data_IF_370802380338
#
_entry.id   IF_370802380338
#
_cell.length_a   1.000
_cell.length_b   1.000
_cell.length_c   1.000
_cell.angle_alpha   90.00
_cell.angle_beta   90.00
_cell.angle_gamma   90.00
#
_symmetry.space_group_name_H-M   'P 1'
#
loop_
_entity.id
_entity.type
_entity.pdbx_description
1 polymer ?
#
# COMPACT_ATOMS: atom_id res chain seq x y z
N UNK A 1 -42.88 -1.56 8.25
CA UNK A 1 -42.86 0.05 8.07
C UNK A 1 -42.77 0.67 9.39
N UNK A 2 -41.53 0.89 9.90
CA UNK A 2 -39.92 0.91 9.16
C UNK A 2 -39.16 0.46 10.07
N UNK A 3 -38.03 0.20 9.39
CA UNK A 3 -36.55 -0.85 10.81
C UNK A 3 -35.65 -0.12 9.59
N UNK A 4 -35.75 1.08 9.71
CA UNK A 4 -34.64 2.17 8.45
C UNK A 4 -34.40 3.10 9.57
N UNK A 5 -33.96 3.14 10.52
CA UNK A 5 -33.04 4.72 11.29
C UNK A 5 -32.19 4.16 12.19
N UNK A 6 -31.01 2.81 12.22
CA UNK A 6 -30.21 2.47 13.18
C UNK A 6 -29.28 2.43 12.47
N UNK A 7 -28.69 3.13 11.08
CA UNK A 7 -27.70 2.62 10.02
C UNK A 7 -26.79 3.93 9.50
N UNK A 8 -26.79 5.16 10.71
CA UNK A 8 -26.05 6.03 10.65
C UNK A 8 -25.00 6.69 11.68
N UNK A 9 -24.56 5.45 12.78
CA UNK A 9 -23.89 6.17 13.59
C UNK A 9 -22.78 4.97 14.10
N UNK A 10 -22.10 4.81 12.96
CA UNK A 10 -20.75 4.43 13.17
C UNK A 10 -19.85 4.82 12.46
N UNK A 11 -20.41 6.30 12.08
CA UNK A 11 -19.09 7.60 12.25
C UNK A 11 -18.73 8.33 13.19
N UNK A 12 -18.75 7.66 14.38
CA UNK A 12 -17.95 8.41 15.88
C UNK A 12 -16.48 8.31 15.42
N UNK A 13 -15.94 9.17 14.49
CA UNK A 13 -14.44 9.72 15.20
C UNK A 13 -13.95 8.74 15.06
N UNK A 14 -12.83 8.48 14.15
CA UNK A 14 -11.35 8.30 14.55
C UNK A 14 -10.68 9.21 15.23
N UNK A 15 -10.15 8.71 16.71
CA UNK A 15 -9.44 10.22 16.69
C UNK A 15 -7.95 10.26 16.20
N UNK A 16 -7.84 11.04 15.33
CA UNK A 16 -6.68 11.44 14.22
C UNK A 16 -5.38 11.76 15.67
N UNK A 17 -6.21 11.93 16.93
CA UNK A 17 -4.64 12.11 17.83
C UNK A 17 -3.88 11.40 18.55
N UNK A 18 -4.31 9.86 17.48
CA UNK A 18 -3.28 8.57 17.94
C UNK A 18 -3.27 7.57 16.82
N UNK A 19 -4.07 8.17 15.87
CA UNK A 19 -3.68 7.34 14.41
C UNK A 19 -2.16 7.55 13.40
N UNK A 20 -1.42 7.14 13.62
CA UNK A 20 0.22 7.50 12.75
C UNK A 20 -0.30 7.00 11.51
N UNK A 21 -1.36 7.94 11.07
CA UNK A 21 -1.40 7.75 9.65
C UNK A 21 0.03 8.43 9.04
N UNK A 22 1.02 7.50 8.52
CA UNK A 22 2.47 7.84 7.62
C UNK A 22 2.56 8.83 5.64
N UNK A 23 0.87 9.41 5.72
CA UNK A 23 1.01 9.83 4.69
C UNK A 23 1.92 11.19 4.87
N UNK A 24 3.30 11.67 4.60
CA UNK A 24 4.24 12.60 4.64
C UNK A 24 3.38 13.61 3.43
N UNK A 25 3.08 15.23 4.27
CA UNK A 25 2.87 15.82 3.20
C UNK A 25 3.92 15.89 1.83
N UNK A 26 3.52 16.81 0.91
CA UNK A 26 4.34 16.66 0.16
C UNK A 26 5.33 18.07 1.02
N UNK A 27 6.72 17.65 0.49
CA UNK A 27 7.87 18.54 1.29
C UNK A 27 7.62 19.73 -0.67
N UNK A 28 7.12 20.93 0.32
CA UNK A 28 7.59 22.53 -0.79
C UNK A 28 8.97 21.74 -0.96
N UNK A 29 8.60 21.97 -2.47
CA UNK A 29 9.67 21.88 -3.36
C UNK A 29 10.57 23.22 -3.24
N UNK A 30 11.97 23.07 -2.14
CA UNK A 30 13.25 24.47 -2.65
C UNK A 30 13.14 24.83 -3.85
N UNK A 31 12.98 25.69 -4.31
CA UNK A 31 13.32 26.21 -5.99
C UNK A 31 14.64 26.70 -6.03
N UNK A 32 15.77 25.48 -5.61
CA UNK A 32 17.61 26.22 -6.25
C UNK A 32 17.64 24.89 -7.08
N UNK A 33 17.42 25.57 -8.43
CA UNK A 33 17.78 25.14 -9.70
C UNK A 33 19.28 24.62 -9.94
N UNK A 34 20.02 23.34 -10.14
CA UNK A 34 21.04 23.76 -10.74
C UNK A 34 21.26 22.61 -11.35
N UNK A 35 21.54 22.88 -12.65
CA UNK A 35 21.72 22.30 -14.54
C UNK A 35 22.27 21.06 -14.19
N UNK A 36 22.21 20.57 -15.75
CA UNK A 36 22.54 19.17 -16.26
C UNK A 36 22.14 18.40 -15.48
N UNK A 37 20.62 17.97 -16.43
CA UNK A 37 20.56 16.29 -17.39
C UNK A 37 19.85 16.44 -18.33
N UNK A 38 20.65 17.07 -19.79
CA UNK A 38 20.17 17.12 -20.94
C UNK A 38 19.66 15.38 -21.53
N UNK A 39 18.81 15.83 -22.40
CA UNK A 39 18.21 15.12 -23.40
C UNK A 39 16.70 13.90 -23.01
N UNK A 40 15.79 14.19 -23.85
CA UNK A 40 15.89 15.30 -24.85
C UNK A 40 14.38 15.09 -25.30
N UNK A 41 14.23 16.62 -25.45
CA UNK A 41 12.75 17.18 -26.18
C UNK A 41 12.69 16.77 -27.54
N UNK A 42 11.19 16.45 -27.91
CA UNK A 42 11.24 16.62 -29.56
C UNK A 42 9.59 16.61 -29.20
N UNK A 43 9.15 18.04 -29.40
CA UNK A 43 7.53 18.27 -29.32
C UNK A 43 7.21 17.90 -31.12
N UNK A 44 6.06 17.85 -30.94
CA UNK A 44 5.01 18.22 -31.88
C UNK A 44 4.75 16.62 -32.87
N UNK A 45 3.86 16.05 -32.86
CA UNK A 45 2.76 15.70 -34.07
C UNK A 45 1.29 15.48 -33.34
N UNK A 46 0.45 16.40 -33.72
CA UNK A 46 -1.29 16.36 -33.35
C UNK A 46 -1.40 14.95 -33.89
N UNK A 47 -2.14 14.13 -32.83
CA UNK A 47 -2.56 12.98 -33.52
C UNK A 47 -3.22 12.06 -32.02
N UNK A 48 -3.90 11.93 -31.88
CA UNK A 48 -4.56 11.38 -30.75
C UNK A 48 -4.14 9.55 -30.54
N UNK A 49 -2.79 9.42 -29.64
CA UNK A 49 -2.74 8.38 -29.41
C UNK A 49 -1.68 8.36 -27.82
N UNK A 50 -2.75 8.54 -27.03
CA UNK A 50 -2.43 8.56 -25.53
C UNK A 50 -1.73 6.94 -25.58
N UNK A 51 -1.08 7.00 -24.80
CA UNK A 51 -0.27 5.36 -24.65
C UNK A 51 -0.81 4.71 -24.12
N UNK A 52 -1.58 3.41 -24.37
CA UNK A 52 -2.49 2.86 -23.53
C UNK A 52 -1.33 1.87 -22.70
N UNK A 53 -2.49 2.30 -21.28
CA UNK A 53 -1.05 1.96 -20.15
C UNK A 53 -1.14 0.43 -20.40
N UNK A 54 0.17 -0.22 -19.73
CA UNK A 54 -0.20 -1.60 -20.08
C UNK A 54 0.06 -2.17 -19.26
N UNK A 55 -1.20 -2.02 -18.27
CA UNK A 55 -1.88 -2.55 -17.04
C UNK A 55 -2.93 -2.48 -17.41
N UNK A 56 -3.99 -3.39 -16.77
CA UNK A 56 -5.75 -3.31 -16.58
C UNK A 56 -6.39 -2.62 -15.78
N UNK A 57 -5.90 -2.53 -14.77
CA UNK A 57 -6.80 -1.60 -13.45
C UNK A 57 -5.52 -0.90 -12.21
N UNK A 58 -5.55 0.06 -11.82
CA UNK A 58 -4.57 0.01 -10.76
C UNK A 58 -5.34 0.27 -9.23
N UNK A 59 -5.23 -0.55 -8.64
CA UNK A 59 -5.71 -0.59 -7.33
C UNK A 59 -4.55 0.23 -5.75
N UNK A 60 -5.44 0.55 -5.19
CA UNK A 60 -5.10 1.19 -3.96
C UNK A 60 -5.42 0.58 -2.60
N UNK A 61 -4.60 0.10 -2.04
CA UNK A 61 -5.03 -0.64 -0.81
C UNK A 61 -4.22 -0.62 0.70
N UNK A 62 -5.04 -0.79 1.86
CA UNK A 62 -4.21 -0.48 3.28
C UNK A 62 -4.72 -1.52 3.94
N UNK A 63 -3.73 -1.69 4.94
CA UNK A 63 -4.25 -2.85 6.21
C UNK A 63 -4.51 -2.19 7.53
N UNK A 64 -5.75 -2.65 7.84
CA UNK A 64 -5.84 -2.60 9.44
C UNK A 64 -5.42 -3.27 10.11
N UNK A 65 -4.54 -2.96 11.08
CA UNK A 65 -4.52 -4.52 11.86
C UNK A 65 -5.15 -3.90 13.96
N UNK A 66 -5.46 -5.04 14.10
CA UNK A 66 -5.29 -5.19 15.92
C UNK A 66 -4.12 -5.18 16.65
N UNK A 67 -3.71 -5.44 17.64
CA UNK A 67 -2.18 -5.47 18.24
C UNK A 67 -2.80 -5.39 20.20
N UNK A 68 -3.70 -5.96 20.05
CA UNK A 68 -4.11 -6.53 21.47
C UNK A 68 -2.90 -7.28 21.93
N UNK A 69 -2.55 -8.22 21.42
CA UNK A 69 -1.22 -9.45 21.90
C UNK A 69 -0.23 -8.98 21.68
N UNK A 70 0.06 -7.51 21.11
CA UNK A 70 1.44 -7.32 20.61
C UNK A 70 1.87 -8.12 19.07
N UNK A 71 1.69 -8.80 18.74
CA UNK A 71 1.56 -9.09 16.84
C UNK A 71 0.31 -8.47 16.24
N UNK A 72 0.78 -7.77 14.90
CA UNK A 72 0.21 -6.94 14.32
C UNK A 72 -1.18 -7.84 13.28
N UNK A 73 -2.31 -8.22 13.69
CA UNK A 73 -3.34 -9.37 12.97
C UNK A 73 -4.08 -8.05 12.23
N UNK A 74 -4.12 -8.50 10.85
CA UNK A 74 -5.52 -7.41 9.63
C UNK A 74 -6.80 -8.04 10.27
N UNK A 75 -7.41 -6.69 10.77
CA UNK A 75 -9.06 -6.98 10.35
C UNK A 75 -9.59 -6.28 9.62
N UNK A 76 -9.12 -5.44 8.87
CA UNK A 76 -9.71 -4.69 7.91
C UNK A 76 -9.10 -4.42 6.91
N UNK A 77 -9.16 -4.66 5.56
CA UNK A 77 -8.59 -3.89 3.89
C UNK A 77 -9.37 -3.45 3.32
N UNK A 78 -9.24 -2.16 2.77
CA UNK A 78 -9.85 -1.56 2.02
C UNK A 78 -8.90 -1.51 0.80
N UNK A 79 -9.66 -1.71 0.11
CA UNK A 79 -9.54 -1.65 -1.67
C UNK A 79 -9.94 -0.17 -2.21
N UNK A 80 -9.37 0.03 -2.99
CA UNK A 80 -10.27 1.40 -3.99
C UNK A 80 -9.29 1.50 -5.07
N UNK A 81 -10.23 1.48 -6.44
CA UNK A 81 -9.69 1.72 -8.03
C UNK A 81 -9.69 3.44 -8.37
N UNK A 82 -9.15 3.62 -9.42
CA UNK A 82 -9.23 4.75 -9.57
C UNK A 82 -10.54 5.68 -10.44
N UNK A 83 -11.99 4.34 -10.50
CA UNK A 83 -12.81 5.00 -10.80
C UNK A 83 -14.00 5.82 -9.17
N UNK A 84 -12.74 4.70 -7.97
CA UNK A 84 -13.98 5.24 -6.48
C UNK A 84 -14.59 4.02 -6.51
N UNK A 85 -14.35 3.08 -7.15
CA UNK A 85 -15.38 1.39 -6.28
C UNK A 85 -14.33 1.05 -5.16
N UNK A 86 -14.79 0.46 -4.66
CA UNK A 86 -14.38 -0.12 -3.19
C UNK A 86 -14.96 -1.22 -2.53
N UNK A 87 -13.26 -2.10 -2.11
CA UNK A 87 -14.01 -3.74 -1.61
C UNK A 87 -13.13 -3.31 -0.14
N UNK A 88 -14.41 -4.25 0.76
CA UNK A 88 -14.06 -4.18 2.26
C UNK A 88 -13.78 -5.47 2.50
N UNK A 89 -12.49 -5.83 2.93
CA UNK A 89 -12.28 -7.14 3.31
C UNK A 89 -12.43 -6.77 5.28
N UNK A 90 -13.23 -7.82 6.15
CA UNK A 90 -13.33 -7.31 7.94
C UNK A 90 -13.15 -8.87 8.23
N UNK A 91 -12.77 -8.46 9.72
CA UNK A 91 -12.92 -9.30 10.62
C UNK A 91 -11.21 -10.31 10.49
N UNK A 92 -11.13 -11.74 10.88
CA UNK A 92 -9.91 -11.88 11.37
C UNK A 92 -9.52 -13.15 10.21
N UNK A 93 -9.80 -12.99 9.38
CA UNK A 93 -9.55 -13.55 7.94
C UNK A 93 -9.65 -12.76 6.80
N UNK A 94 -8.97 -11.58 7.56
CA UNK A 94 -9.02 -10.12 6.39
C UNK A 94 -8.04 -10.70 5.58
N UNK A 95 -6.59 -11.01 5.73
CA UNK A 95 -5.78 -11.05 4.85
C UNK A 95 -5.87 -11.93 3.58
N UNK A 96 -6.64 -13.23 4.47
CA UNK A 96 -6.62 -14.48 3.32
C UNK A 96 -7.72 -13.78 2.15
N UNK A 97 -8.61 -13.33 2.72
CA UNK A 97 -9.85 -12.97 1.25
C UNK A 97 -9.85 -12.02 0.23
N UNK A 98 -8.93 -11.07 0.70
CA UNK A 98 -8.00 -10.31 0.24
C UNK A 98 -7.02 -11.02 -0.52
N UNK A 99 -6.47 -11.61 -0.16
CA UNK A 99 -5.10 -12.31 -1.29
C UNK A 99 -5.79 -13.07 -2.29
N UNK A 100 -6.81 -14.12 -1.76
CA UNK A 100 -7.78 -14.82 -2.42
C UNK A 100 -8.86 -14.16 -3.23
N UNK A 101 -9.24 -12.96 -3.33
CA UNK A 101 -9.71 -12.06 -4.04
C UNK A 101 -8.67 -11.48 -5.18
N UNK A 102 -7.58 -11.14 -4.75
CA UNK A 102 -6.64 -10.14 -5.73
C UNK A 102 -5.75 -11.41 -6.51
N UNK A 103 -5.93 -12.43 -6.27
CA UNK A 103 -4.93 -13.38 -6.77
C UNK A 103 -5.92 -13.93 -8.14
N UNK A 104 -6.70 -13.84 -8.62
CA UNK A 104 -7.42 -13.89 -8.97
C UNK A 104 -7.46 -13.67 -10.17
N UNK A 105 -8.36 -14.37 -11.24
CA UNK A 105 -7.55 -14.03 -12.81
C UNK A 105 -8.72 -12.67 -13.39
N UNK A 106 -9.61 -12.10 -12.74
CA UNK A 106 -9.78 -11.03 -12.93
C UNK A 106 -8.89 -9.49 -12.63
N UNK A 107 -8.02 -9.98 -12.17
CA UNK A 107 -6.88 -9.05 -11.41
C UNK A 107 -5.68 -9.15 -12.03
N UNK A 108 -5.55 -10.15 -13.08
CA UNK A 108 -4.22 -10.45 -13.99
C UNK A 108 -3.89 -9.02 -14.61
N UNK A 109 -2.35 -8.80 -14.66
CA UNK A 109 -2.02 -7.23 -15.21
C UNK A 109 -2.24 -6.00 -14.34
N UNK A 110 -3.14 -6.26 -13.07
CA UNK A 110 -3.21 -4.82 -12.33
C UNK A 110 -1.92 -4.48 -11.26
N UNK A 111 -2.24 -3.19 -11.30
CA UNK A 111 -0.90 -2.57 -10.32
C UNK A 111 -1.79 -2.02 -8.95
N UNK A 112 -1.10 -2.73 -8.27
CA UNK A 112 -1.66 -3.06 -6.32
C UNK A 112 0.00 -1.85 -5.59
N UNK A 113 -1.20 -0.50 -5.40
CA UNK A 113 -0.53 -0.10 -4.58
C UNK A 113 -0.62 0.18 -3.01
N UNK A 114 0.18 -0.38 -1.78
CA UNK A 114 -0.26 -0.25 -0.67
C UNK A 114 0.08 1.32 -0.32
N UNK A 115 -0.16 1.85 0.91
CA UNK A 115 0.21 2.96 2.17
C UNK A 115 1.92 2.99 1.99
N UNK A 116 2.07 1.41 2.40
CA UNK A 116 3.65 1.26 3.71
C UNK A 116 3.49 -0.45 2.60
N UNK A 117 3.78 -0.84 1.59
CA UNK A 117 4.20 -2.07 1.44
C UNK A 117 5.40 -2.49 1.35
N UNK A 118 7.10 -1.56 1.71
CA UNK A 118 8.01 -1.77 1.80
C UNK A 118 8.23 -2.22 3.63
N UNK A 119 7.67 -1.38 4.22
CA UNK A 119 7.87 -1.28 5.83
C UNK A 119 6.48 -2.72 6.89
N UNK A 120 5.35 -2.29 5.96
CA UNK A 120 4.34 -2.59 6.39
C UNK A 120 3.33 -3.85 5.91
N UNK A 121 2.69 -3.25 5.04
CA UNK A 121 1.54 -3.98 4.58
C UNK A 121 2.24 -5.31 3.45
N UNK A 122 2.76 -5.28 3.32
CA UNK A 122 3.39 -6.51 1.56
C UNK A 122 4.22 -7.25 2.91
N UNK A 123 4.48 -7.56 4.13
CA UNK A 123 4.62 -8.42 5.41
C UNK A 123 2.93 -9.57 5.19
N UNK A 124 2.10 -9.21 4.95
CA UNK A 124 0.88 -9.86 5.50
C UNK A 124 0.58 -10.23 3.74
N UNK A 125 1.17 -9.88 2.77
CA UNK A 125 1.15 -10.17 1.38
C UNK A 125 1.78 -11.23 1.08
N UNK A 126 3.62 -11.51 1.44
CA UNK A 126 4.23 -12.05 1.77
C UNK A 126 4.06 -13.15 2.69
N UNK A 127 3.76 -13.25 3.56
CA UNK A 127 3.09 -14.18 4.81
C UNK A 127 2.20 -15.14 3.67
N UNK A 128 1.05 -14.58 3.26
CA UNK A 128 -0.01 -15.37 2.64
C UNK A 128 0.53 -16.55 1.57
N UNK A 129 1.60 -15.74 0.62
CA UNK A 129 2.46 -16.52 -0.52
C UNK A 129 3.46 -17.54 0.17
N UNK A 130 3.81 -17.38 1.43
CA UNK A 130 4.82 -18.14 1.82
C UNK A 130 4.18 -19.32 2.20
N UNK A 131 2.98 -19.41 3.17
CA UNK A 131 1.75 -19.88 3.67
C UNK A 131 0.98 -20.91 2.52
N UNK A 132 1.17 -20.54 1.11
CA UNK A 132 0.83 -20.91 -0.05
C UNK A 132 1.53 -22.02 -0.93
N UNK A 133 2.84 -21.39 -0.43
CA UNK A 133 4.06 -22.18 -1.22
C UNK A 133 4.20 -21.47 -2.61
N UNK A 134 3.71 -20.36 -2.83
CA UNK A 134 3.55 -19.35 -4.13
C UNK A 134 4.84 -18.70 -4.06
N UNK A 135 5.74 -18.57 -4.99
CA UNK A 135 7.24 -18.17 -5.01
C UNK A 135 6.89 -16.84 -5.86
N UNK A 136 7.23 -15.69 -5.21
CA UNK A 136 7.09 -14.51 -6.64
C UNK A 136 8.30 -14.40 -7.57
N UNK A 137 8.26 -14.48 -8.88
CA UNK A 137 9.19 -13.94 -9.72
C UNK A 137 10.38 -13.19 -9.37
N UNK A 138 9.54 -11.72 -8.96
CA UNK A 138 10.39 -10.30 -8.24
C UNK A 138 10.08 -10.70 -6.98
N UNK A 139 11.17 -10.55 -6.22
CA UNK A 139 11.52 -10.56 -4.60
C UNK A 139 11.84 -8.73 -4.52
N UNK A 140 10.67 -8.05 -3.46
CA UNK A 140 11.10 -6.93 -3.07
C UNK A 140 12.16 -6.78 -2.60
N UNK A 141 13.60 -5.91 -3.34
CA UNK A 141 14.76 -5.74 -2.38
C UNK A 141 14.78 -5.42 -1.42
N UNK A 142 14.99 -6.56 -0.51
CA UNK A 142 15.63 -6.94 0.62
C UNK A 142 16.77 -5.53 1.48
N UNK A 143 16.56 -4.34 1.39
CA UNK A 143 17.89 -3.31 1.99
C UNK A 143 18.73 -4.40 2.75
N UNK A 144 19.60 -4.74 2.49
CA UNK A 144 20.79 -5.22 3.64
C UNK A 144 20.73 -4.56 4.77
N UNK A 145 19.85 -4.93 5.87
CA UNK A 145 20.11 -4.35 7.36
C UNK A 145 21.62 -4.41 7.43
N UNK A 146 22.25 -3.33 7.34
CA UNK A 146 23.52 -2.72 7.30
C UNK A 146 24.56 -3.78 8.07
N UNK A 147 24.91 -4.75 7.42
CA UNK A 147 25.95 -5.42 8.41
C UNK A 147 26.94 -5.02 7.28
N UNK A 148 27.15 -3.72 7.94
CA UNK A 148 28.82 -3.36 8.17
C UNK A 148 29.38 -3.48 9.44
N UNK A 149 30.04 -4.70 9.94
CA UNK A 149 30.87 -4.79 11.16
C UNK A 149 31.72 -3.83 12.03
N UNK A 150 32.01 -2.46 10.81
CA UNK A 150 31.97 -1.40 11.94
C UNK A 150 31.45 -0.09 12.64
N UNK A 151 30.40 -0.45 12.51
CA UNK A 151 29.30 0.73 12.73
C UNK A 151 28.97 -0.27 14.37
N UNK A 152 30.01 0.90 15.26
CA UNK A 152 29.94 0.85 16.47
C UNK A 152 28.36 1.64 16.66
N UNK A 153 27.34 0.35 17.24
CA UNK A 153 26.27 1.16 17.96
C UNK A 153 26.24 1.60 19.01
N UNK A 154 26.65 3.52 19.18
CA UNK A 154 26.71 4.00 20.31
C UNK A 154 26.01 4.43 21.35
N UNK A 155 25.65 3.59 22.32
CA UNK A 155 24.84 3.46 23.43
C UNK A 155 23.25 4.77 23.35
N UNK A 156 22.88 4.07 23.80
CA UNK A 156 21.44 5.05 24.31
C UNK A 156 20.80 4.26 25.54
N UNK A 157 21.13 5.06 26.67
CA UNK A 157 21.45 4.78 27.76
C UNK A 157 19.82 4.35 28.26
N UNK A 158 19.81 3.31 29.46
CA UNK A 158 18.45 2.71 29.76
C UNK A 158 16.81 3.97 30.28
#
# INVERSE_FOLDING_TARGET
IEAASLRLEAWRIIRLENHQCYIQPEKERNTAVSEDTDLLDTEAHDGDDVPQSGYSELLFFDFECRQENGNHEPNLCVVQNEAGDEWVFEGDNTKNEFCEWLFTKEHVNCIVLAHNFQGYDGYFIQQYLHENGVIPEVIPEVIPWCQDPNVKCSNVQD
#
